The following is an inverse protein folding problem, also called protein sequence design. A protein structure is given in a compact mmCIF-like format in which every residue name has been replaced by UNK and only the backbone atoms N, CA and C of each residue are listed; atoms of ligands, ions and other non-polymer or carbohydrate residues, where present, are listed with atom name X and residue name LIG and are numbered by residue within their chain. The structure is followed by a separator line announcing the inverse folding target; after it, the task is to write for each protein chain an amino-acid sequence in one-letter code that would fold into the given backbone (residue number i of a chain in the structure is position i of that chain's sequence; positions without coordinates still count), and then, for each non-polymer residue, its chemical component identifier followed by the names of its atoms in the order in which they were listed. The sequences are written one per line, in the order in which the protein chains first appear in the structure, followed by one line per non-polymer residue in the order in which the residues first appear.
data_IF_328621510842
#
_entry.id   IF_328621510842
#
_cell.length_a   1.000
_cell.length_b   1.000
_cell.length_c   1.000
_cell.angle_alpha   90.00
_cell.angle_beta   90.00
_cell.angle_gamma   90.00
#
_symmetry.space_group_name_H-M   'P 1'
#
loop_
_entity.id
_entity.type
_entity.pdbx_description
1 polymer ?
#
# COMPACT_ATOMS: atom_id res chain seq x y z
N UNK A 1 -40.92 -28.77 -4.80
CA UNK A 1 -41.24 -27.60 -3.94
C UNK A 1 -39.59 -27.31 -3.08
N UNK A 2 -39.03 -26.84 -4.14
CA UNK A 2 -37.56 -26.63 -3.60
C UNK A 2 -37.04 -25.94 -4.51
N UNK A 3 -37.02 -24.83 -4.34
CA UNK A 3 -35.97 -23.60 -5.46
C UNK A 3 -36.69 -22.16 -4.98
N UNK A 4 -36.26 -21.56 -3.92
CA UNK A 4 -36.61 -19.94 -3.92
C UNK A 4 -35.94 -19.08 -2.67
N UNK A 5 -34.78 -19.02 -1.95
CA UNK A 5 -34.44 -18.28 -0.73
C UNK A 5 -33.40 -17.87 -0.88
N UNK A 6 -32.69 -17.27 -2.33
CA UNK A 6 -31.20 -16.81 -2.25
C UNK A 6 -31.56 -15.80 -3.20
N UNK A 7 -32.23 -14.85 -3.12
CA UNK A 7 -32.73 -14.08 -4.16
C UNK A 7 -33.23 -12.22 -3.81
N UNK A 8 -33.27 -12.38 -2.22
CA UNK A 8 -34.04 -11.25 -1.98
C UNK A 8 -33.04 -10.41 -0.83
N UNK A 9 -31.52 -10.44 -0.85
CA UNK A 9 -30.94 -9.26 -0.28
C UNK A 9 -30.22 -8.64 -1.01
N UNK A 10 -29.92 -8.65 -2.26
CA UNK A 10 -29.18 -7.87 -3.27
C UNK A 10 -29.68 -6.62 -4.06
N UNK A 11 -31.50 -6.91 -3.67
CA UNK A 11 -32.55 -6.14 -4.70
C UNK A 11 -33.01 -4.92 -4.16
N UNK A 12 -33.26 -4.83 -2.99
CA UNK A 12 -34.26 -3.72 -2.43
C UNK A 12 -33.30 -2.22 -2.10
N UNK A 13 -32.21 -2.68 -1.38
CA UNK A 13 -31.18 -1.30 -0.74
C UNK A 13 -30.50 -0.27 -1.57
N UNK A 14 -30.32 -0.97 -2.85
CA UNK A 14 -29.85 0.56 -3.89
C UNK A 14 -30.35 0.62 -4.78
N UNK A 15 -31.98 0.05 -5.25
CA UNK A 15 -32.58 0.76 -6.18
C UNK A 15 -33.15 1.96 -5.96
N UNK A 16 -32.11 2.43 -5.14
CA UNK A 16 -33.30 4.19 -4.96
C UNK A 16 -31.94 5.03 -4.83
N UNK A 17 -30.78 4.63 -4.40
CA UNK A 17 -29.64 5.65 -4.58
C UNK A 17 -29.47 6.48 -6.13
N UNK A 18 -29.57 7.97 -5.68
CA UNK A 18 -28.77 8.98 -6.79
C UNK A 18 -27.77 8.13 -6.78
N UNK A 19 -27.30 8.40 -8.36
CA UNK A 19 -26.22 7.98 -9.00
C UNK A 19 -25.04 9.29 -8.55
N UNK A 20 -25.37 10.14 -8.13
CA UNK A 20 -24.62 11.42 -7.19
C UNK A 20 -23.95 10.82 -6.06
N UNK A 21 -25.05 10.28 -5.54
CA UNK A 21 -24.75 9.69 -3.67
C UNK A 21 -23.97 8.76 -3.70
N UNK A 22 -24.27 7.20 -4.91
CA UNK A 22 -23.19 6.42 -5.18
C UNK A 22 -21.82 6.96 -5.12
N UNK A 23 -21.99 8.10 -6.48
CA UNK A 23 -20.12 8.73 -6.22
C UNK A 23 -20.29 9.38 -6.03
N UNK A 24 -20.76 10.47 -4.79
CA UNK A 24 -20.09 10.43 -3.52
C UNK A 24 -18.96 9.51 -2.45
N UNK A 25 -19.98 8.50 -2.24
CA UNK A 25 -19.66 7.41 -1.36
C UNK A 25 -18.60 6.76 -2.03
N UNK A 26 -18.72 6.32 -3.06
CA UNK A 26 -17.30 5.51 -3.54
C UNK A 26 -16.14 6.80 -3.84
N UNK A 27 -16.09 7.86 -3.79
CA UNK A 27 -15.19 8.89 -3.56
C UNK A 27 -15.15 8.68 -2.05
N UNK A 28 -15.87 9.03 -1.37
CA UNK A 28 -15.41 9.24 0.12
C UNK A 28 -15.21 8.25 0.64
N UNK A 29 -15.27 6.50 0.10
CA UNK A 29 -14.49 5.62 0.89
C UNK A 29 -12.76 5.31 -0.37
N UNK A 30 -12.63 6.44 -0.42
CA UNK A 30 -11.46 6.65 -1.62
C UNK A 30 -11.19 5.21 -2.74
N UNK A 31 -12.43 4.45 -3.31
CA UNK A 31 -12.30 3.55 -3.98
C UNK A 31 -12.50 3.99 -5.42
N UNK A 32 -13.00 5.38 -5.55
CA UNK A 32 -12.99 5.80 -6.97
C UNK A 32 -11.86 6.22 -7.72
N UNK A 33 -12.11 5.43 -8.72
CA UNK A 33 -10.60 5.66 -9.55
C UNK A 33 -11.01 6.79 -10.98
N UNK A 34 -10.28 8.13 -11.30
CA UNK A 34 -10.57 8.74 -12.37
C UNK A 34 -10.54 8.14 -13.47
N UNK A 35 -11.05 8.34 -14.66
CA UNK A 35 -11.22 7.96 -15.93
C UNK A 35 -10.24 7.24 -16.62
N UNK A 36 -9.26 8.48 -17.13
CA UNK A 36 -7.75 8.31 -17.49
C UNK A 36 -7.13 7.50 -16.88
N UNK A 37 -7.25 7.90 -14.84
CA UNK A 37 -6.65 6.88 -14.41
C UNK A 37 -6.54 4.98 -14.44
N UNK A 38 -7.87 5.12 -14.20
CA UNK A 38 -8.54 3.64 -14.64
C UNK A 38 -7.83 2.80 -16.18
N UNK A 39 -8.26 3.70 -16.77
CA UNK A 39 -7.69 3.30 -18.56
C UNK A 39 -6.66 3.31 -18.75
N UNK A 40 -5.65 4.35 -18.31
CA UNK A 40 -3.74 4.14 -18.35
C UNK A 40 -3.48 2.72 -17.14
N UNK A 41 -4.67 2.16 -16.07
CA UNK A 41 -3.98 1.10 -15.75
C UNK A 41 -4.88 0.09 -16.18
N UNK A 42 -5.54 -0.16 -16.88
CA UNK A 42 -6.35 -1.39 -17.41
C UNK A 42 -5.30 -1.87 -18.93
N UNK A 43 -4.95 -0.55 -19.90
CA UNK A 43 -3.68 -0.59 -20.69
C UNK A 43 -2.94 -1.32 -20.26
N UNK A 44 -1.36 -1.25 -19.18
CA UNK A 44 -0.84 -1.78 -18.31
C UNK A 44 -1.16 -3.09 -17.99
N UNK A 45 -2.39 -2.89 -17.83
CA UNK A 45 -2.54 -4.95 -17.50
C UNK A 45 -3.40 -5.51 -18.38
N UNK A 46 -3.53 -5.11 -19.55
CA UNK A 46 -3.47 -5.98 -20.38
C UNK A 46 -2.61 -6.40 -21.50
N UNK A 47 -1.35 -5.68 -20.39
CA UNK A 47 0.00 -5.55 -21.38
C UNK A 47 0.53 -4.92 -23.11
N UNK A 48 -0.84 -3.64 -23.01
CA UNK A 48 -0.73 -2.76 -24.07
C UNK A 48 0.80 -2.23 -24.12
N UNK A 49 0.72 -1.57 -25.18
CA UNK A 49 2.23 -0.37 -25.39
C UNK A 49 1.07 0.62 -24.80
N UNK A 50 2.07 1.72 -24.28
CA UNK A 50 1.68 2.52 -23.34
C UNK A 50 2.55 4.12 -23.64
N UNK A 51 3.80 4.05 -24.35
CA UNK A 51 4.90 4.62 -25.29
C UNK A 51 5.41 3.87 -26.35
N UNK A 52 6.14 4.19 -27.14
CA UNK A 52 6.72 4.38 -28.53
C UNK A 52 8.20 4.14 -28.15
N UNK A 53 8.75 4.72 -26.66
CA UNK A 53 9.96 4.56 -26.16
C UNK A 53 10.98 5.87 -26.46
N UNK A 54 10.04 6.89 -26.14
CA UNK A 54 10.23 8.25 -25.77
C UNK A 54 11.02 8.14 -24.69
N UNK A 55 11.60 9.22 -24.44
CA UNK A 55 12.30 9.91 -23.10
C UNK A 55 11.69 10.33 -22.39
N UNK A 56 12.16 9.38 -20.94
CA UNK A 56 11.29 10.28 -20.34
C UNK A 56 11.56 12.04 -19.56
N UNK A 57 9.84 12.54 -19.34
CA UNK A 57 10.22 14.11 -19.18
C UNK A 57 10.91 14.45 -17.62
N UNK A 58 11.19 13.58 -16.63
CA UNK A 58 11.51 13.76 -15.55
C UNK A 58 13.00 13.25 -15.25
N UNK A 59 13.32 12.19 -16.23
CA UNK A 59 14.48 11.73 -15.60
C UNK A 59 15.13 11.29 -16.81
N UNK A 60 16.30 11.32 -17.18
CA UNK A 60 16.90 11.30 -18.22
C UNK A 60 17.19 9.27 -18.98
N UNK A 61 16.20 8.53 -18.46
CA UNK A 61 15.92 7.57 -18.70
C UNK A 61 14.65 7.45 -19.98
N UNK A 62 14.71 6.07 -20.91
CA UNK A 62 14.07 6.08 -21.85
C UNK A 62 12.64 5.39 -20.96
N UNK A 63 10.96 5.94 -21.58
CA UNK A 63 10.08 4.85 -21.36
C UNK A 63 10.07 3.84 -21.84
N UNK A 64 9.79 2.83 -21.32
CA UNK A 64 9.48 1.21 -21.74
C UNK A 64 8.20 1.44 -22.31
N UNK A 65 7.60 0.63 -23.72
CA UNK A 65 6.94 0.83 -24.36
C UNK A 65 5.74 0.21 -23.10
N UNK A 66 5.89 -0.16 -22.14
CA UNK A 66 5.10 -1.01 -21.17
C UNK A 66 4.66 -0.28 -20.23
N UNK A 67 5.29 0.82 -20.04
CA UNK A 67 4.85 2.15 -18.88
C UNK A 67 5.73 1.44 -17.61
N UNK A 68 6.56 0.47 -17.27
CA UNK A 68 7.32 0.06 -16.25
C UNK A 68 7.99 1.27 -15.62
N UNK A 69 8.82 1.34 -16.37
CA UNK A 69 9.81 2.72 -16.15
C UNK A 69 9.00 4.15 -14.94
N UNK A 70 7.64 4.11 -15.37
CA UNK A 70 6.81 5.04 -14.45
C UNK A 70 6.48 4.84 -13.63
N UNK A 71 6.49 3.36 -12.82
CA UNK A 71 6.78 2.97 -11.54
C UNK A 71 7.67 2.33 -10.90
N UNK A 72 8.76 2.94 -11.67
CA UNK A 72 9.92 2.96 -10.78
C UNK A 72 10.96 3.75 -10.66
N UNK A 73 10.25 4.95 -11.37
CA UNK A 73 11.23 6.34 -11.72
C UNK A 73 11.62 6.74 -10.25
N UNK A 74 12.56 7.33 -10.17
CA UNK A 74 12.68 8.32 -8.77
C UNK A 74 12.55 9.39 -9.32
N UNK A 75 12.25 9.86 -10.53
CA UNK A 75 11.97 11.52 -10.73
C UNK A 75 10.62 11.75 -10.41
N UNK A 76 10.24 12.85 -10.02
CA UNK A 76 8.65 13.66 -9.89
C UNK A 76 7.59 13.25 -8.58
N UNK A 77 8.65 12.40 -7.57
CA UNK A 77 8.15 12.50 -6.49
C UNK A 77 7.01 11.59 -6.35
N UNK A 78 6.83 10.73 -7.26
CA UNK A 78 5.77 9.75 -7.42
C UNK A 78 5.48 8.79 -6.64
N UNK A 79 7.11 8.12 -5.94
CA UNK A 79 7.12 6.69 -5.31
C UNK A 79 6.10 7.49 -4.25
N UNK A 80 7.20 8.45 -3.53
CA UNK A 80 6.80 9.39 -2.29
C UNK A 80 4.83 9.32 -2.60
N UNK A 81 4.45 9.94 -3.60
CA UNK A 81 2.83 10.13 -3.18
C UNK A 81 2.48 8.88 -2.84
N UNK A 82 2.95 7.76 -3.98
CA UNK A 82 2.55 6.03 -3.96
C UNK A 82 2.56 5.64 -2.17
N UNK A 83 3.69 5.57 -1.80
CA UNK A 83 4.09 5.25 -0.65
C UNK A 83 3.10 5.96 0.42
N UNK A 84 3.01 7.16 0.66
CA UNK A 84 1.84 8.27 1.55
C UNK A 84 0.40 7.78 1.37
N UNK A 85 -0.12 7.54 0.03
CA UNK A 85 -1.10 7.12 -0.24
C UNK A 85 -1.85 5.31 0.21
N UNK A 86 -0.50 4.45 0.04
CA UNK A 86 -0.71 3.33 0.58
C UNK A 86 -0.48 3.27 2.30
N UNK A 87 0.38 3.82 2.93
CA UNK A 87 0.61 4.27 4.30
C UNK A 87 -0.97 4.84 4.97
N UNK A 88 -1.45 6.06 4.24
CA UNK A 88 -2.38 6.78 4.98
C UNK A 88 -3.57 5.93 5.09
N UNK A 89 -3.81 4.97 3.63
CA UNK A 89 -5.10 4.33 3.88
C UNK A 89 -4.95 3.51 5.05
N UNK A 90 -3.39 2.66 5.50
CA UNK A 90 -3.53 2.09 6.58
C UNK A 90 -3.47 2.53 7.62
N UNK A 91 -3.11 3.87 8.02
CA UNK A 91 -3.55 4.46 8.96
C UNK A 91 -5.26 4.60 9.36
N UNK A 92 -5.15 5.27 8.60
CA UNK A 92 -7.19 5.53 8.65
C UNK A 92 -8.02 4.57 8.94
N UNK A 93 -7.62 3.32 8.38
CA UNK A 93 -8.20 1.88 8.37
C UNK A 93 -8.28 1.44 10.13
N UNK A 94 -6.35 1.30 10.83
CA UNK A 94 -6.50 1.10 11.91
C UNK A 94 -7.06 1.99 12.68
N UNK A 95 -7.43 3.08 12.26
CA UNK A 95 -8.03 4.63 13.42
C UNK A 95 -9.32 4.15 13.25
N UNK A 96 -10.01 4.00 12.14
CA UNK A 96 -11.71 4.08 12.03
C UNK A 96 -12.17 2.51 11.92
N UNK A 97 -11.56 1.68 11.62
CA UNK A 97 -12.16 0.21 11.51
C UNK A 97 -11.46 -0.57 12.65
N UNK A 98 -10.44 -0.67 13.25
CA UNK A 98 -9.67 -1.49 14.07
C UNK A 98 -9.62 -0.97 15.15
N UNK A 99 -9.70 0.45 15.40
CA UNK A 99 -9.63 1.53 16.45
C UNK A 99 -8.80 0.97 17.52
N UNK A 100 -7.30 0.54 16.76
CA UNK A 100 -6.39 1.17 16.90
C UNK A 100 -5.73 2.56 17.40
N UNK A 101 -4.95 3.17 18.55
CA UNK A 101 -4.67 4.11 18.49
C UNK A 101 -3.36 4.53 17.83
N UNK A 102 -3.15 4.31 16.57
CA UNK A 102 -2.46 4.66 15.86
C UNK A 102 -1.96 6.26 15.56
N UNK A 103 -0.25 5.72 15.30
CA UNK A 103 0.40 7.25 14.91
C UNK A 103 1.32 7.54 13.73
N UNK A 104 0.92 8.77 13.09
CA UNK A 104 1.89 9.26 12.04
C UNK A 104 3.19 9.24 12.42
N UNK A 105 4.25 8.90 11.55
CA UNK A 105 5.73 9.16 11.57
C UNK A 105 6.18 9.95 12.71
N UNK A 106 5.49 8.58 13.98
CA UNK A 106 6.02 9.53 15.09
C UNK A 106 7.78 9.61 15.50
N UNK A 107 7.76 10.74 16.02
CA UNK A 107 9.41 10.96 16.75
C UNK A 107 9.88 10.62 17.73
N UNK A 108 11.22 10.23 17.38
CA UNK A 108 11.59 9.71 19.23
C UNK A 108 11.07 8.02 19.03
N UNK A 109 10.87 7.57 18.79
CA UNK A 109 10.79 5.82 18.99
C UNK A 109 12.29 5.15 19.24
N UNK A 110 13.12 5.54 18.58
CA UNK A 110 14.55 5.30 18.84
C UNK A 110 15.78 6.27 18.74
N UNK A 111 16.42 5.82 19.56
CA UNK A 111 17.46 6.83 19.94
C UNK A 111 18.27 7.11 18.83
N UNK A 112 19.18 8.06 18.28
CA UNK A 112 20.16 9.13 17.40
C UNK A 112 21.39 8.16 17.18
N UNK A 113 21.71 7.64 16.25
CA UNK A 113 22.91 6.91 15.78
C UNK A 113 24.10 7.56 16.57
N UNK A 114 24.24 8.52 16.77
CA UNK A 114 25.15 9.13 17.03
C UNK A 114 24.56 10.05 18.38
N UNK A 115 25.36 9.70 19.19
CA UNK A 115 24.65 10.66 20.76
C UNK A 115 25.06 12.08 20.90
N UNK A 116 25.86 12.46 19.72
CA UNK A 116 25.96 14.23 20.09
C UNK A 116 25.29 14.87 18.83
N UNK A 117 24.36 14.54 18.13
CA UNK A 117 23.11 15.07 17.13
C UNK A 117 22.35 15.32 17.47
N UNK A 118 22.11 16.44 18.29
CA UNK A 118 20.71 16.74 18.81
C UNK A 118 19.88 17.50 17.43
N UNK A 119 18.37 16.22 17.85
CA UNK A 119 17.52 16.89 16.75
C UNK A 119 17.26 15.68 15.91
N UNK A 120 17.98 14.76 16.28
CA UNK A 120 18.25 13.29 14.91
C UNK A 120 17.37 12.20 15.64
N UNK A 121 15.89 12.46 16.20
CA UNK A 121 15.42 11.43 16.78
C UNK A 121 14.49 10.26 15.59
N UNK A 122 15.35 9.63 15.42
CA UNK A 122 14.58 8.47 14.55
C UNK A 122 13.33 8.32 14.61
N UNK A 123 13.11 7.62 13.35
CA UNK A 123 11.49 7.76 12.80
C UNK A 123 11.38 6.17 12.59
N UNK A 124 11.53 5.17 12.54
CA UNK A 124 11.52 4.33 11.88
C UNK A 124 10.36 3.70 11.66
N UNK A 125 8.87 3.76 12.46
CA UNK A 125 7.68 3.62 11.96
C UNK A 125 6.84 5.22 10.91
N UNK A 126 6.31 4.44 10.16
CA UNK A 126 5.34 5.61 9.35
C UNK A 126 4.19 5.23 9.89
N UNK A 127 4.18 3.99 10.25
CA UNK A 127 2.55 4.36 11.20
C UNK A 127 3.29 3.25 12.34
N UNK A 128 2.89 4.03 13.52
CA UNK A 128 3.12 3.35 15.00
C UNK A 128 1.45 2.96 15.68
N UNK A 129 1.85 1.56 15.84
CA UNK A 129 0.89 1.02 16.77
C UNK A 129 1.25 0.73 18.46
N UNK A 130 0.80 1.82 19.50
CA UNK A 130 1.57 1.79 20.73
C UNK A 130 0.97 0.12 21.21
N UNK A 131 0.11 -0.44 20.72
CA UNK A 131 -0.77 -1.51 21.41
C UNK A 131 -0.94 -2.40 19.98
N UNK A 132 0.13 -3.48 19.68
CA UNK A 132 -0.05 -4.85 18.77
C UNK A 132 0.03 -6.00 19.22
N UNK A 133 0.37 -6.99 18.64
CA UNK A 133 0.55 -8.67 19.31
C UNK A 133 1.20 -8.37 20.93
N UNK A 134 0.07 -9.34 21.71
CA UNK A 134 0.64 -9.64 23.15
C UNK A 134 0.75 -7.97 23.35
N UNK A 135 0.15 -7.34 23.71
CA UNK A 135 0.82 -6.19 23.80
C UNK A 135 2.13 -5.01 23.76
N UNK A 136 2.46 -5.49 23.01
CA UNK A 136 3.81 -5.17 22.32
C UNK A 136 3.23 -3.81 21.37
N UNK A 137 4.38 -2.80 21.43
CA UNK A 137 3.94 -1.88 20.36
C UNK A 137 4.77 -2.21 19.29
N UNK A 138 4.53 -1.97 18.03
CA UNK A 138 4.83 -2.14 16.40
C UNK A 138 5.05 -0.82 15.60
N UNK A 139 6.29 -0.86 15.00
CA UNK A 139 6.65 -0.14 13.80
C UNK A 139 6.41 -0.21 12.54
N UNK A 140 5.50 0.12 11.67
CA UNK A 140 5.40 -0.77 10.45
C UNK A 140 6.28 0.67 9.88
N UNK A 141 6.55 0.29 8.39
CA UNK A 141 7.44 1.02 7.84
C UNK A 141 7.33 0.20 6.25
N UNK A 142 6.62 1.37 5.32
CA UNK A 142 6.04 1.01 4.50
C UNK A 142 6.92 1.38 3.11
N UNK A 143 6.61 0.69 2.08
CA UNK A 143 7.57 0.58 0.47
C UNK A 143 6.38 -0.05 -0.19
N UNK A 144 6.64 0.93 -1.37
CA UNK A 144 6.34 -0.04 -2.58
C UNK A 144 7.46 0.38 -3.45
N UNK A 145 7.70 -1.22 -4.03
CA UNK A 145 9.25 -1.19 -4.89
C UNK A 145 8.16 -2.28 -6.17
N UNK A 146 9.03 -2.40 -6.90
CA UNK A 146 8.59 -2.40 -8.31
C UNK A 146 9.51 -4.10 -8.73
N UNK A 147 8.68 -5.21 -9.15
CA UNK A 147 9.44 -6.56 -9.55
C UNK A 147 10.04 -6.28 -10.70
N UNK A 148 9.61 -5.05 -11.57
CA UNK A 148 10.57 -4.71 -12.68
C UNK A 148 11.74 -3.78 -12.96
N UNK A 149 12.53 -3.35 -11.50
CA UNK A 149 13.43 -2.90 -11.40
C UNK A 149 14.77 -3.80 -11.55
N UNK A 150 15.76 -3.19 -11.98
CA UNK A 150 16.92 -3.81 -13.05
C UNK A 150 17.51 -5.01 -11.49
N UNK A 151 17.75 -4.45 -10.21
CA UNK A 151 17.63 -5.61 -9.18
C UNK A 151 17.04 -6.90 -9.10
N UNK A 152 16.00 -7.01 -9.44
CA UNK A 152 14.60 -7.36 -9.35
C UNK A 152 14.76 -8.46 -10.50
N UNK A 153 14.02 -7.50 -11.66
CA UNK A 153 13.66 -8.29 -12.66
C UNK A 153 13.95 -9.89 -12.95
N UNK A 154 15.33 -9.81 -13.05
CA UNK A 154 15.57 -11.20 -13.88
C UNK A 154 14.86 -12.32 -12.59
N UNK A 155 15.03 -12.77 -11.50
CA UNK A 155 14.45 -13.54 -10.40
C UNK A 155 13.33 -13.54 -10.20
N UNK A 156 12.68 -12.18 -10.54
CA UNK A 156 10.61 -11.48 -9.85
C UNK A 156 10.16 -12.26 -11.12
N UNK A 157 10.98 -12.34 -12.19
CA UNK A 157 10.28 -12.93 -13.56
C UNK A 157 9.89 -14.62 -13.30
N UNK A 158 10.36 -15.14 -12.41
CA UNK A 158 10.47 -17.02 -12.10
C UNK A 158 9.78 -17.15 -10.44
N UNK A 159 9.91 -15.79 -9.92
CA UNK A 159 9.74 -16.03 -8.40
C UNK A 159 8.96 -14.75 -7.87
N UNK A 160 7.58 -15.67 -7.63
CA UNK A 160 6.22 -14.48 -7.11
C UNK A 160 6.86 -13.86 -5.92
N UNK A 161 6.47 -12.26 -5.88
CA UNK A 161 6.69 -11.42 -4.76
C UNK A 161 8.07 -11.23 -4.52
N UNK A 162 9.04 -11.62 -5.21
CA UNK A 162 10.49 -11.67 -4.95
C UNK A 162 11.46 -9.86 -4.48
N UNK A 163 11.12 -8.99 -5.48
CA UNK A 163 11.02 -7.72 -5.19
C UNK A 163 10.40 -7.11 -3.89
N UNK A 164 9.29 -7.68 -3.22
CA UNK A 164 8.33 -7.20 -2.17
C UNK A 164 9.38 -8.10 -1.01
N UNK A 165 9.83 -9.30 -0.96
CA UNK A 165 10.70 -10.18 0.22
C UNK A 165 12.11 -9.46 0.35
N UNK A 166 12.70 -9.11 -1.05
CA UNK A 166 14.24 -8.72 -0.87
C UNK A 166 14.34 -7.00 -0.05
N UNK A 167 13.22 -6.53 -0.32
CA UNK A 167 13.30 -5.23 0.00
C UNK A 167 12.58 -4.86 0.97
N UNK A 168 11.66 -5.65 1.82
CA UNK A 168 11.87 -6.40 3.50
C UNK A 168 13.18 -6.67 3.70
N UNK A 169 13.59 -7.18 3.76
CA UNK A 169 15.16 -7.65 4.25
C UNK A 169 15.93 -6.28 4.27
N UNK A 170 16.00 -6.03 3.00
CA UNK A 170 16.95 -4.39 3.37
C UNK A 170 15.94 -3.43 4.14
N UNK A 171 15.23 -3.09 4.20
CA UNK A 171 14.54 -2.35 5.01
C UNK A 171 14.84 -2.44 6.52
N UNK A 172 14.77 -4.17 6.81
CA UNK A 172 15.46 -4.63 8.48
C UNK A 172 16.62 -4.12 8.70
N UNK A 173 17.62 -4.43 8.01
CA UNK A 173 19.16 -4.07 7.77
C UNK A 173 19.64 -3.00 7.65
N UNK A 174 18.55 -1.53 6.70
CA UNK A 174 19.03 -0.55 6.83
C UNK A 174 19.14 0.12 8.35
N UNK A 175 20.41 0.84 8.46
CA UNK A 175 20.45 1.64 9.59
C UNK A 175 20.42 0.47 11.23
N UNK A 176 20.45 -0.67 10.27
CA UNK A 176 20.30 -1.95 11.98
C UNK A 176 18.91 -1.00 12.34
N UNK A 177 18.30 -1.13 11.91
CA UNK A 177 16.48 -0.52 12.18
C UNK A 177 15.90 -1.77 13.34
N UNK A 178 16.00 -2.81 12.57
CA UNK A 178 14.61 -3.55 13.24
C UNK A 178 15.95 -4.31 14.75
N UNK A 179 17.39 -4.09 14.50
CA UNK A 179 17.81 -4.77 15.80
C UNK A 179 17.89 -3.33 16.69
N UNK A 180 17.83 -2.54 16.70
CA UNK A 180 17.43 -1.10 17.15
C UNK A 180 16.15 -0.99 17.79
N UNK A 181 14.82 -1.33 17.16
CA UNK A 181 13.57 -1.47 17.10
C UNK A 181 13.37 -2.47 18.59
N UNK A 182 14.01 -3.58 17.94
CA UNK A 182 13.74 -4.87 18.93
C UNK A 182 14.56 -4.66 20.58
N UNK A 183 16.00 -3.94 20.27
CA UNK A 183 16.49 -3.41 21.61
C UNK A 183 15.98 -2.37 22.44
N UNK A 184 14.95 -1.76 21.74
CA UNK A 184 13.79 -0.78 22.79
C UNK A 184 12.49 -1.69 22.74
N UNK A 185 12.20 -2.97 22.65
CA UNK A 185 10.93 -3.47 22.72
C UNK A 185 10.05 -3.15 21.70
N UNK A 186 10.38 -2.68 20.93
CA UNK A 186 9.56 -2.19 19.57
C UNK A 186 9.43 -3.63 18.32
N UNK A 187 8.76 -4.13 17.92
CA UNK A 187 8.29 -5.07 16.46
C UNK A 187 8.39 -3.93 15.81
N UNK A 188 9.49 -4.24 14.45
CA UNK A 188 10.06 -3.67 13.85
C UNK A 188 8.92 -4.46 12.15
N UNK A 189 7.92 -3.81 11.94
CA UNK A 189 7.30 -4.74 10.33
C UNK A 189 7.14 -3.97 9.32
N UNK A 190 8.22 -4.30 8.54
CA UNK A 190 8.32 -4.05 6.99
C UNK A 190 7.19 -4.05 6.03
N UNK A 191 6.82 -3.26 6.01
CA UNK A 191 5.02 -3.27 5.16
C UNK A 191 5.34 -2.96 3.55
N UNK A 192 5.74 -4.15 3.01
CA UNK A 192 6.35 -4.17 1.59
C UNK A 192 5.04 -4.35 0.65
N UNK A 193 5.05 -3.54 -0.14
CA UNK A 193 4.07 -4.20 -1.38
C UNK A 193 4.86 -3.95 -3.14
N UNK A 194 4.47 -4.64 -3.80
CA UNK A 194 4.99 -4.69 -5.36
C UNK A 194 3.85 -3.72 -6.27
N UNK A 195 4.05 -2.86 -7.52
CA UNK A 195 3.79 -1.89 -7.95
C UNK A 195 2.01 -2.74 -8.78
N UNK A 196 2.23 -3.95 -8.59
CA UNK A 196 1.11 -5.11 -9.09
C UNK A 196 0.12 -4.66 -8.02
N UNK A 197 0.20 -4.24 -6.33
CA UNK A 197 -0.30 -4.72 -5.87
C UNK A 197 -0.34 -5.62 -4.48
N UNK A 198 0.64 -6.84 -4.96
CA UNK A 198 0.87 -7.97 -4.06
C UNK A 198 1.53 -7.61 -2.85
N UNK A 199 1.44 -8.03 -1.63
CA UNK A 199 2.31 -7.82 -0.58
C UNK A 199 3.13 -8.91 -0.10
N UNK A 200 3.98 -8.17 0.49
CA UNK A 200 4.61 -9.25 1.19
C UNK A 200 4.28 -10.31 2.26
N UNK A 201 4.83 -11.37 2.59
CA UNK A 201 4.04 -12.82 3.55
C UNK A 201 3.51 -12.28 4.53
N UNK A 202 4.44 -11.37 5.54
CA UNK A 202 5.10 -10.83 6.44
C UNK A 202 3.92 -9.40 6.40
N UNK A 203 3.88 -8.59 5.47
CA UNK A 203 2.92 -7.35 5.31
C UNK A 203 1.47 -8.22 5.19
N UNK A 204 0.92 -9.20 4.68
CA UNK A 204 -0.01 -10.05 4.35
C UNK A 204 -0.50 -10.10 5.35
N UNK A 205 0.22 -10.82 6.43
CA UNK A 205 -0.34 -11.44 7.84
C UNK A 205 -0.31 -10.38 8.76
N UNK A 206 0.44 -9.09 8.56
CA UNK A 206 0.16 -7.97 9.39
C UNK A 206 -1.61 -6.74 9.10
N UNK A 207 -1.51 -7.29 7.20
CA UNK A 207 -2.87 -6.94 7.74
C UNK A 207 -4.09 -7.87 7.77
N UNK A 208 -3.69 -9.23 7.75
CA UNK A 208 -4.82 -10.21 8.16
C UNK A 208 -5.43 -9.64 9.53
N UNK A 209 -4.18 -9.41 10.63
CA UNK A 209 -4.29 -9.07 11.92
C UNK A 209 -5.13 -7.91 12.28
N UNK A 210 -5.20 -6.99 11.27
CA UNK A 210 -5.46 -5.87 11.73
C UNK A 210 -6.72 -5.67 10.98
N UNK A 211 -7.33 -6.66 10.05
CA UNK A 211 -8.75 -7.21 9.62
C UNK A 211 -9.63 -7.63 10.44
N UNK A 212 -9.11 -8.49 11.55
CA UNK A 212 -9.40 -9.35 12.17
C UNK A 212 -10.14 -8.66 13.32
N UNK A 213 -8.88 -7.70 14.00
CA UNK A 213 -9.01 -6.54 15.27
C UNK A 213 -10.08 -5.74 14.41
N UNK A 214 -10.22 -5.33 13.16
CA UNK A 214 -11.87 -4.28 12.81
C UNK A 214 -13.09 -5.60 12.67
N UNK A 215 -13.05 -6.70 12.30
CA UNK A 215 -13.73 -7.60 12.49
C UNK A 215 -14.60 -8.03 13.76
N UNK A 216 -13.37 -8.27 14.57
CA UNK A 216 -13.79 -8.21 16.27
C UNK A 216 -14.76 -7.60 16.84
N UNK A 217 -13.87 -5.89 16.39
CA UNK A 217 -14.89 -4.48 16.99
C UNK A 217 -16.40 -4.14 16.16
N UNK A 218 -16.29 -4.60 15.10
CA UNK A 218 -17.09 -4.16 13.77
C UNK A 218 -18.64 -5.29 14.00
N UNK A 219 -18.60 -6.71 14.86
CA UNK A 219 -19.16 -7.81 14.51
C UNK A 219 -19.28 -8.23 13.19
N UNK A 220 -18.57 -8.61 12.13
CA UNK A 220 -18.24 -8.56 11.30
C UNK A 220 -17.53 -9.81 10.31
N UNK A 221 -17.48 -10.33 8.96
CA UNK A 221 -16.49 -11.35 9.07
C UNK A 221 -15.20 -10.86 8.44
N UNK A 222 -14.01 -11.24 9.44
CA UNK A 222 -13.03 -10.87 8.86
C UNK A 222 -12.56 -10.84 7.39
N UNK A 223 -12.54 -12.11 6.93
CA UNK A 223 -12.79 -11.86 5.67
C UNK A 223 -12.95 -10.94 4.47
N UNK A 224 -14.30 -10.17 5.09
CA UNK A 224 -15.16 -9.05 4.33
C UNK A 224 -13.87 -7.93 4.51
N UNK A 225 -13.61 -7.43 6.01
CA UNK A 225 -12.87 -6.46 6.31
C UNK A 225 -11.62 -6.43 5.88
N UNK A 226 -10.78 -7.99 5.36
CA UNK A 226 -9.73 -8.04 4.94
C UNK A 226 -9.75 -7.98 3.48
N UNK A 227 -10.96 -8.05 2.64
CA UNK A 227 -11.22 -7.89 0.97
C UNK A 227 -10.92 -6.15 0.99
N UNK A 228 -11.40 -5.75 2.05
CA UNK A 228 -12.04 -4.16 2.25
C UNK A 228 -10.76 -3.23 2.41
N UNK A 229 -9.63 -3.88 3.49
CA UNK A 229 -8.48 -3.61 3.37
C UNK A 229 -7.62 -3.55 1.94
N UNK A 230 -7.77 -4.96 1.26
CA UNK A 230 -6.77 -4.96 0.52
C UNK A 230 -7.37 -4.42 -0.92
N UNK A 231 -8.41 -3.98 -1.04
CA UNK A 231 -8.76 -3.28 -2.22
C UNK A 231 -8.82 -1.77 -2.08
N UNK A 232 -8.79 -1.07 -1.07
CA UNK A 232 -8.69 0.30 -0.82
C UNK A 232 -7.18 0.46 -0.78
N UNK A 233 -6.12 -0.26 -0.66
CA UNK A 233 -4.61 -0.33 -1.10
C UNK A 233 -4.57 -0.51 -2.42
N UNK A 234 -5.06 -1.51 -2.90
CA UNK A 234 -4.86 -1.79 -4.43
C UNK A 234 -5.14 -0.60 -5.16
N UNK A 235 -6.38 -0.35 -5.25
CA UNK A 235 -6.65 0.93 -5.55
C UNK A 235 -5.50 2.23 -5.19
N UNK A 236 -5.45 2.08 -4.12
CA UNK A 236 -4.19 3.55 -4.05
C UNK A 236 -2.50 3.26 -4.55
N UNK A 237 -2.25 2.18 -5.19
CA UNK A 237 -1.35 1.72 -5.48
C UNK A 237 -1.49 1.80 -7.46
N UNK A 238 -2.66 1.47 -7.46
CA UNK A 238 -2.75 1.55 -8.91
C UNK A 238 -2.97 3.16 -9.66
N UNK A 239 -4.34 3.42 -8.91
CA UNK A 239 -4.58 4.93 -9.10
C UNK A 239 -3.17 5.93 -9.01
N UNK A 240 -2.16 5.64 -7.86
CA UNK A 240 -0.65 6.11 -8.20
C UNK A 240 0.20 6.04 -9.40
N UNK A 241 0.71 4.71 -9.48
CA UNK A 241 1.01 4.40 -10.98
C UNK A 241 0.78 5.06 -12.85
N UNK A 242 -0.91 4.85 -12.37
CA UNK A 242 -1.54 5.43 -13.46
C UNK A 242 -1.18 6.55 -13.59
N UNK A 243 -1.49 7.37 -12.25
CA UNK A 243 -0.75 8.71 -12.71
C UNK A 243 0.36 9.13 -12.77
N UNK A 244 1.11 8.37 -12.42
CA UNK A 244 2.51 8.60 -12.80
C UNK A 244 3.14 8.48 -13.92
N UNK A 245 2.50 7.39 -14.72
CA UNK A 245 2.23 7.10 -16.45
C UNK A 245 1.78 8.44 -16.80
N UNK A 246 0.52 8.85 -16.84
CA UNK A 246 0.15 9.91 -17.04
C UNK A 246 1.09 11.41 -17.43
N UNK A 247 1.91 11.35 -16.39
CA UNK A 247 2.39 12.85 -15.94
C UNK A 247 3.35 12.63 -17.14
N UNK A 248 4.31 11.20 -17.90
CA UNK A 248 5.13 11.22 -18.71
C UNK A 248 4.67 10.70 -20.03
N UNK A 249 3.11 10.34 -20.60
CA UNK A 249 2.94 10.27 -21.71
C UNK A 249 1.92 11.12 -22.29
N UNK A 250 0.88 11.72 -21.31
CA UNK A 250 -0.01 12.75 -21.43
C UNK A 250 0.13 14.52 -21.45
#
# INVERSE_FOLDING_TARGET
MLQSYATSLWSSTLRGQDPCARKKFERASGLAVPAAEFVAEMKYRLCMDQSAGDWCPLCDSVLDSRGNHCRCCIAGGDKTVRHNKVRNAMFAFCVQEAGIQAELERPGLLLPMRPHEPGNARRPADVYLPQWYGGLPAALDFAVTSPNQVAYVGTAANVALHASISYSETKRAHLNTAAACAAQGVTFLPMVCETSGAWAPEASAVLKQVARQAAARAGRPASELYRSLLQRRSVAVRTANARAHLKRVG
#
